data_IF_570003179385
#
_entry.id   IF_570003179385
#
_cell.length_a   1.000
_cell.length_b   1.000
_cell.length_c   1.000
_cell.angle_alpha   90.00
_cell.angle_beta   90.00
_cell.angle_gamma   90.00
#
_symmetry.space_group_name_H-M   'P 1'
#
loop_
_entity.id
_entity.type
_entity.pdbx_description
1 polymer ?
#
# COMPACT_ATOMS: atom_id res chain seq x y z
N UNK A 1 -14.55 18.04 17.26
CA UNK A 1 -15.42 17.24 17.61
C UNK A 1 -14.82 15.50 16.89
N UNK A 2 -14.54 14.95 18.57
CA UNK A 2 -14.33 13.55 18.20
C UNK A 2 -15.62 12.46 18.52
N UNK A 3 -16.30 11.92 17.17
CA UNK A 3 -17.02 11.27 16.86
C UNK A 3 -16.92 9.91 17.90
N UNK A 4 -17.24 10.09 19.04
CA UNK A 4 -17.25 8.47 19.67
C UNK A 4 -17.90 7.57 18.97
N UNK A 5 -17.93 6.84 18.24
CA UNK A 5 -18.31 5.49 17.56
C UNK A 5 -18.62 4.58 19.10
N UNK A 6 -20.24 4.06 18.72
CA UNK A 6 -20.52 3.23 20.01
C UNK A 6 -20.21 1.83 19.53
N UNK A 7 -20.26 1.02 20.40
CA UNK A 7 -19.25 -0.54 20.26
C UNK A 7 -19.84 -1.00 19.40
N UNK A 8 -21.38 -1.07 19.00
CA UNK A 8 -21.62 -1.95 17.21
C UNK A 8 -21.37 -1.54 16.47
N UNK A 9 -21.10 -0.62 16.10
CA UNK A 9 -20.54 0.40 15.25
C UNK A 9 -19.53 0.43 15.01
N UNK A 10 -18.77 0.23 15.89
CA UNK A 10 -16.92 -0.22 15.62
C UNK A 10 -16.76 -1.81 15.46
N UNK A 11 -17.61 -2.65 15.79
CA UNK A 11 -17.48 -4.06 15.58
C UNK A 11 -17.56 -4.27 13.99
N UNK A 12 -18.87 -3.72 13.46
CA UNK A 12 -19.16 -3.59 12.35
C UNK A 12 -18.44 -3.51 11.28
N UNK A 13 -17.67 -2.27 11.33
CA UNK A 13 -16.55 -1.36 10.74
C UNK A 13 -14.81 -2.54 10.61
N UNK A 14 -15.15 -2.63 11.37
CA UNK A 14 -13.56 -3.66 12.03
C UNK A 14 -14.05 -5.03 11.24
N UNK A 15 -15.22 -5.48 11.34
CA UNK A 15 -15.60 -6.69 10.39
C UNK A 15 -15.05 -6.54 8.73
N UNK A 16 -16.47 -5.28 8.60
CA UNK A 16 -16.02 -4.56 7.03
C UNK A 16 -14.33 -4.62 6.99
N UNK A 17 -13.66 -4.00 7.49
CA UNK A 17 -11.94 -3.67 7.07
C UNK A 17 -11.35 -5.07 6.88
N UNK A 18 -11.52 -6.27 7.49
CA UNK A 18 -11.04 -7.46 7.82
C UNK A 18 -11.90 -8.30 6.19
N UNK A 19 -12.90 -8.22 5.92
CA UNK A 19 -13.48 -8.65 5.07
C UNK A 19 -12.88 -8.35 3.82
N UNK A 20 -12.51 -6.85 3.41
CA UNK A 20 -11.98 -6.19 2.40
C UNK A 20 -10.51 -6.72 2.18
N UNK A 21 -9.51 -7.17 3.09
CA UNK A 21 -8.45 -7.22 3.36
C UNK A 21 -8.63 -8.97 3.14
N UNK A 22 -9.39 -9.73 3.40
CA UNK A 22 -9.52 -10.98 2.51
C UNK A 22 -9.69 -11.01 1.52
N UNK A 23 -10.78 -10.43 1.07
CA UNK A 23 -10.48 -10.42 -0.76
C UNK A 23 -9.91 -10.01 -1.07
N UNK A 24 -8.97 -8.58 -0.98
CA UNK A 24 -7.67 -8.76 -1.39
C UNK A 24 -6.85 -9.69 -1.61
N UNK A 25 -6.70 -10.44 -0.49
CA UNK A 25 -6.01 -11.69 -0.25
C UNK A 25 -6.58 -12.59 -1.33
N UNK A 26 -7.53 -13.00 -1.78
CA UNK A 26 -8.59 -13.69 -2.57
C UNK A 26 -7.86 -13.35 -4.13
N UNK A 27 -8.08 -12.09 -4.28
CA UNK A 27 -7.65 -11.59 -5.30
C UNK A 27 -6.35 -12.13 -5.79
N UNK A 28 -5.42 -12.16 -4.93
CA UNK A 28 -3.67 -12.17 -5.31
C UNK A 28 -3.87 -13.36 -5.49
N UNK A 29 -4.06 -14.41 -4.44
CA UNK A 29 -4.35 -15.67 -5.09
C UNK A 29 -5.23 -16.57 -6.39
N UNK A 30 -6.05 -15.66 -6.91
CA UNK A 30 -6.64 -16.33 -8.02
C UNK A 30 -5.46 -15.41 -9.25
N UNK A 31 -4.57 -14.53 -9.09
CA UNK A 31 -3.70 -13.84 -10.17
C UNK A 31 -2.51 -14.22 -10.02
N UNK A 32 -2.19 -15.06 -8.68
CA UNK A 32 -0.39 -15.64 -8.49
C UNK A 32 -0.69 -16.60 -9.72
N UNK A 33 0.63 -16.53 -10.13
CA UNK A 33 1.21 -18.29 -10.86
C UNK A 33 1.95 -18.21 -9.62
N UNK A 34 2.42 -18.15 -8.63
CA UNK A 34 3.66 -18.78 -7.73
C UNK A 34 2.52 -19.96 -6.72
N UNK A 35 3.41 -21.22 -7.01
CA UNK A 35 2.57 -22.29 -6.25
C UNK A 35 2.91 -21.70 -4.90
N UNK A 36 3.78 -20.97 -4.17
CA UNK A 36 4.01 -20.25 -2.90
C UNK A 36 2.46 -19.71 -2.14
N UNK A 37 2.05 -18.97 -3.10
CA UNK A 37 0.84 -18.22 -2.90
C UNK A 37 -0.36 -18.74 -3.50
N UNK A 38 -0.61 -20.04 -4.01
CA UNK A 38 -1.87 -20.34 -4.19
C UNK A 38 -1.94 -21.65 -3.32
N UNK A 39 -1.18 -22.80 -3.10
CA UNK A 39 -1.10 -23.96 -3.01
C UNK A 39 -0.91 -23.52 -1.36
N UNK A 40 0.50 -23.42 -1.49
CA UNK A 40 1.17 -22.85 0.47
C UNK A 40 0.44 -21.67 1.23
N UNK A 41 -0.14 -20.54 0.58
CA UNK A 41 -0.83 -19.90 0.98
C UNK A 41 0.10 -19.11 1.80
N UNK A 42 1.41 -19.30 1.77
CA UNK A 42 2.68 -18.46 2.12
C UNK A 42 2.88 -17.01 1.43
N UNK A 43 1.69 -16.20 1.99
CA UNK A 43 1.65 -14.88 2.20
C UNK A 43 0.98 -14.12 3.01
N UNK A 44 0.91 -12.69 2.98
CA UNK A 44 0.29 -11.86 3.98
C UNK A 44 -0.59 -10.61 3.42
N UNK A 45 -1.72 -10.26 3.78
CA UNK A 45 -2.33 -9.15 3.45
C UNK A 45 -2.43 -8.12 4.65
N UNK A 46 -2.27 -7.21 5.01
CA UNK A 46 -2.31 -6.43 5.67
C UNK A 46 -2.59 -4.71 5.21
N UNK A 47 -3.57 -4.00 5.79
CA UNK A 47 -3.88 -3.14 5.58
C UNK A 47 -3.66 -1.72 6.82
N UNK A 48 -2.98 -0.81 6.84
CA UNK A 48 -2.50 0.15 7.37
C UNK A 48 -3.07 1.22 7.91
N UNK A 49 -3.09 2.04 8.71
CA UNK A 49 -2.89 3.80 8.62
C UNK A 49 -2.16 4.01 7.85
N UNK A 50 -1.86 5.58 7.63
CA UNK A 50 -0.79 6.47 7.44
C UNK A 50 0.41 6.55 7.62
N UNK A 51 0.75 5.72 8.87
CA UNK A 51 2.09 6.10 9.26
C UNK A 51 2.49 4.98 9.12
N UNK A 52 1.29 3.74 8.49
CA UNK A 52 2.26 2.42 8.39
C UNK A 52 1.73 0.98 9.61
N UNK A 53 0.59 1.77 10.65
CA UNK A 53 0.30 0.71 11.78
C UNK A 53 -0.67 -0.15 11.42
N UNK A 54 -0.81 -1.15 11.81
CA UNK A 54 -1.69 -2.29 11.11
C UNK A 54 -3.10 -1.69 11.87
N UNK A 55 -3.94 -1.83 10.83
CA UNK A 55 -5.40 -2.03 11.02
C UNK A 55 -5.90 -3.25 10.88
N UNK A 56 -5.58 -4.28 9.95
CA UNK A 56 -6.32 -5.56 9.81
C UNK A 56 -5.27 -6.23 8.63
N UNK A 57 -5.34 -7.40 8.64
CA UNK A 57 -5.12 -8.31 8.25
C UNK A 57 -5.44 -9.71 8.13
N UNK A 58 -5.33 -10.25 6.72
CA UNK A 58 -6.10 -11.22 6.41
C UNK A 58 -6.29 -12.66 7.04
N UNK A 59 -7.74 -13.04 7.29
CA UNK A 59 -7.52 -14.11 8.20
C UNK A 59 -6.86 -15.34 7.92
N UNK A 60 -6.24 -15.43 7.23
CA UNK A 60 -4.92 -16.76 6.61
C UNK A 60 -3.53 -16.30 6.48
N UNK A 61 -3.35 -14.70 7.25
CA UNK A 61 -2.07 -14.49 7.69
C UNK A 61 -0.76 -15.62 7.92
N UNK A 62 0.28 -15.79 7.41
CA UNK A 62 1.32 -16.28 8.55
C UNK A 62 1.50 -15.52 9.15
N UNK A 63 1.82 -16.04 10.22
CA UNK A 63 1.84 -15.29 11.97
C UNK A 63 3.62 -14.79 12.12
N UNK A 64 4.36 -15.14 11.01
CA UNK A 64 5.99 -14.63 11.02
C UNK A 64 5.59 -13.02 10.01
N UNK A 65 4.68 -12.77 9.02
CA UNK A 65 4.85 -11.62 8.66
C UNK A 65 3.33 -10.40 9.15
N UNK A 66 2.64 -10.92 10.25
CA UNK A 66 2.27 -10.05 11.11
C UNK A 66 3.00 -8.89 11.49
N UNK A 67 3.70 -9.19 11.97
CA UNK A 67 4.83 -8.33 12.37
C UNK A 67 6.07 -7.32 11.32
N UNK A 68 6.31 -8.37 10.68
CA UNK A 68 7.39 -8.03 9.70
C UNK A 68 6.66 -6.67 8.63
N UNK A 69 5.61 -7.20 7.79
CA UNK A 69 5.07 -6.10 7.40
C UNK A 69 4.86 -4.42 7.47
N UNK A 70 3.89 -4.39 8.92
CA UNK A 70 3.84 -2.89 9.18
C UNK A 70 5.53 -2.00 9.98
N UNK A 71 6.38 -3.37 9.97
CA UNK A 71 7.40 -2.71 10.32
C UNK A 71 8.08 -1.96 8.80
N UNK A 72 7.84 -3.10 8.10
CA UNK A 72 8.57 -2.77 6.73
C UNK A 72 7.66 -1.44 5.73
N UNK A 73 6.58 -1.19 6.20
CA UNK A 73 5.44 -0.16 5.50
C UNK A 73 6.46 1.12 6.27
N UNK A 74 6.56 0.92 7.66
CA UNK A 74 6.96 2.54 8.47
C UNK A 74 8.32 2.74 7.99
N UNK A 75 9.16 1.11 7.72
CA UNK A 75 10.35 1.96 7.06
C UNK A 75 10.31 2.26 5.51
N UNK A 76 10.33 2.01 5.07
CA UNK A 76 9.39 2.99 3.29
C UNK A 76 8.84 4.45 3.87
N UNK A 77 7.93 4.63 4.71
CA UNK A 77 7.31 6.02 4.72
C UNK A 77 8.33 6.89 5.53
N UNK A 78 9.46 6.47 5.77
CA UNK A 78 10.48 7.26 6.83
C UNK A 78 11.84 7.56 5.74
N UNK A 79 12.01 6.31 5.36
CA UNK A 79 13.41 6.42 4.17
C UNK A 79 12.97 7.31 3.27
N UNK A 80 11.42 6.89 2.13
CA UNK A 80 11.23 7.24 0.84
C UNK A 80 9.99 8.65 1.42
N UNK A 81 9.36 8.28 2.44
CA UNK A 81 8.74 10.06 2.48
C UNK A 81 7.06 9.41 1.57
N UNK A 82 6.25 9.71 2.15
CA UNK A 82 4.54 9.48 1.31
C UNK A 82 4.85 11.18 1.00
N UNK A 83 5.33 12.06 0.04
CA UNK A 83 5.24 13.81 -0.31
C UNK A 83 4.11 13.37 -1.30
N UNK A 84 3.05 14.14 -1.18
CA UNK A 84 1.97 14.68 -2.05
C UNK A 84 3.02 15.52 -3.20
N UNK A 85 2.91 15.17 -4.64
CA UNK A 85 3.75 15.79 -5.61
C UNK A 85 2.36 16.78 -5.79
N UNK A 86 3.12 17.95 -6.23
CA UNK A 86 2.48 19.47 -6.85
C UNK A 86 3.16 19.60 -7.89
N UNK A 87 2.27 20.59 -8.69
CA UNK A 87 2.64 21.16 -10.43
C UNK A 87 4.33 21.75 -10.26
N UNK A 88 5.27 21.13 -10.79
CA UNK A 88 6.68 21.37 -10.68
C UNK A 88 7.75 21.14 -9.53
N UNK A 89 7.05 20.38 -8.67
CA UNK A 89 7.95 19.41 -8.41
C UNK A 89 8.83 18.09 -9.03
N UNK A 90 10.04 17.33 -8.62
CA UNK A 90 10.46 16.71 -9.08
C UNK A 90 11.17 16.17 -8.54
N UNK A 91 10.68 14.21 -8.60
CA UNK A 91 11.55 13.17 -7.70
C UNK A 91 12.54 12.61 -8.90
N UNK A 92 13.35 11.96 -8.79
CA UNK A 92 14.46 11.14 -8.83
C UNK A 92 14.52 9.33 -8.56
N UNK A 93 14.29 8.94 -9.75
CA UNK A 93 14.55 7.14 -9.09
C UNK A 93 15.65 6.90 -8.60
N UNK A 94 16.00 5.92 -7.99
CA UNK A 94 14.60 4.77 -8.12
C UNK A 94 13.31 5.67 -7.06
N UNK A 95 11.91 5.59 -7.71
CA UNK A 95 10.95 6.14 -7.43
C UNK A 95 8.96 5.28 -7.70
N UNK A 96 8.49 5.37 -7.22
CA UNK A 96 7.39 5.22 -7.28
C UNK A 96 5.92 5.98 -7.17
N UNK A 97 5.68 6.16 -8.11
CA UNK A 97 4.36 7.71 -7.74
C UNK A 97 3.31 6.84 -8.28
N UNK A 98 2.18 7.06 -7.06
CA UNK A 98 0.95 6.66 -7.55
C UNK A 98 -0.02 7.73 -7.54
N UNK A 99 -0.92 7.34 -8.17
CA UNK A 99 -2.00 8.17 -8.47
C UNK A 99 -3.60 7.65 -8.29
N UNK A 100 -4.80 7.90 -8.45
CA UNK A 100 -5.95 6.91 -8.40
C UNK A 100 -5.76 6.46 -9.43
N UNK A 101 -5.84 4.94 -9.98
CA UNK A 101 -6.06 4.01 -10.51
C UNK A 101 -4.68 3.78 -11.54
N UNK A 102 -3.70 4.48 -11.44
CA UNK A 102 -2.20 4.21 -11.96
C UNK A 102 -1.19 4.18 -11.20
N UNK A 103 -0.24 3.42 -11.57
CA UNK A 103 0.88 3.37 -10.56
C UNK A 103 2.37 3.84 -11.67
N UNK A 104 3.01 4.75 -11.66
CA UNK A 104 4.56 5.28 -11.96
C UNK A 104 5.57 4.70 -11.59
N UNK A 105 6.30 4.09 -12.34
CA UNK A 105 7.56 3.57 -12.10
C UNK A 105 8.92 4.02 -12.58
N UNK A 106 9.50 4.91 -11.63
CA UNK A 106 10.59 5.82 -11.87
C UNK A 106 12.22 5.08 -11.95
N UNK A 107 13.28 4.03 -12.92
CA UNK A 107 14.29 3.88 -12.79
C UNK A 107 15.33 4.50 -12.16
N UNK A 108 16.50 3.88 -11.73
CA UNK A 108 17.42 4.31 -11.56
C UNK A 108 18.23 5.80 -12.47
N UNK A 109 18.52 6.54 -12.06
CA UNK A 109 19.36 7.52 -13.00
C UNK A 109 17.93 9.00 -13.67
N UNK A 110 16.28 7.71 -13.64
CA UNK A 110 15.25 8.86 -14.33
C UNK A 110 14.82 9.96 -13.46
N UNK A 111 14.60 10.97 -14.18
CA UNK A 111 13.97 12.22 -13.19
C UNK A 111 12.32 12.55 -14.01
N UNK A 112 11.59 12.40 -12.72
CA UNK A 112 9.94 12.61 -12.88
C UNK A 112 9.99 13.99 -12.19
N UNK A 113 9.02 14.96 -13.48
CA UNK A 113 8.74 16.20 -13.11
C UNK A 113 7.27 16.32 -12.95
N UNK A 114 6.57 17.11 -12.37
CA UNK A 114 4.99 17.47 -12.70
C UNK A 114 4.91 18.32 -13.48
N UNK A 115 4.18 18.40 -14.27
CA UNK A 115 4.02 19.48 -15.42
C UNK A 115 2.70 20.70 -14.64
N UNK A 116 2.36 21.97 -15.05
CA UNK A 116 1.41 22.51 -14.74
C UNK A 116 -0.06 21.60 -14.95
N UNK A 117 -0.33 20.68 -16.12
CA UNK A 117 -1.18 20.30 -15.97
C UNK A 117 -1.35 18.77 -15.41
N UNK A 118 -0.78 18.35 -14.70
CA UNK A 118 -0.82 17.31 -13.33
C UNK A 118 -0.33 16.07 -13.80
N UNK A 119 0.25 15.84 -15.23
CA UNK A 119 1.00 14.83 -16.13
C UNK A 119 2.23 15.05 -15.13
N UNK A 120 2.85 13.42 -15.10
CA UNK A 120 4.27 12.95 -14.85
C UNK A 120 5.15 13.34 -15.97
N UNK A 121 5.81 14.18 -16.43
CA UNK A 121 6.98 13.62 -17.81
C UNK A 121 8.10 13.31 -16.74
N UNK A 122 8.18 11.75 -17.44
CA UNK A 122 9.76 11.04 -16.98
C UNK A 122 10.67 11.55 -17.98
N UNK A 123 11.99 11.71 -17.51
CA UNK A 123 12.96 12.08 -18.53
C UNK A 123 13.79 10.20 -17.91
N UNK A 124 14.37 9.86 -19.10
CA UNK A 124 15.25 8.52 -19.09
C UNK A 124 16.62 8.98 -19.12
N UNK A 125 17.36 8.45 -18.51
CA UNK A 125 19.13 8.37 -18.83
C UNK A 125 19.45 8.40 -20.11
#
# INVERSE_FOLDING_TARGET
MTTKLDAVTLEVLWTRIISVVDEAAKAIVRTSFSTLSNEANDFACVLTDARGYALAQNSGSIPSFIGTLPATVRHFLRELGAERMRPGDEVRGPAVVEEEGSTLVIGPGGLGRVAASGNIIVTLP
#
